data_IF_054749616463
#
_entry.id   IF_054749616463
#
_cell.length_a   1.000
_cell.length_b   1.000
_cell.length_c   1.000
_cell.angle_alpha   90.00
_cell.angle_beta   90.00
_cell.angle_gamma   90.00
#
_symmetry.space_group_name_H-M   'P 1'
#
loop_
_entity.id
_entity.type
_entity.pdbx_description
1 polymer ?
#
# COMPACT_ATOMS: atom_id res chain seq x y z
N UNK A 1 4.77 37.76 16.84
CA UNK A 1 4.77 35.60 17.17
C UNK A 1 3.83 34.86 16.12
N UNK A 2 3.11 35.30 15.00
CA UNK A 2 2.52 34.83 13.96
C UNK A 2 3.33 34.34 13.06
N UNK A 3 4.75 35.10 12.55
CA UNK A 3 5.86 34.80 11.89
C UNK A 3 6.41 33.22 12.33
N UNK A 4 6.57 33.27 13.70
CA UNK A 4 6.99 31.72 14.19
C UNK A 4 6.27 30.49 14.04
N UNK A 5 4.73 30.89 13.66
CA UNK A 5 3.91 29.68 13.55
C UNK A 5 3.70 29.56 11.42
N UNK A 6 3.99 30.32 11.24
CA UNK A 6 3.92 30.64 9.53
C UNK A 6 5.32 29.99 9.46
N UNK A 7 6.38 30.12 9.83
CA UNK A 7 7.58 28.77 9.81
C UNK A 7 7.49 27.40 9.99
N UNK A 8 6.51 27.21 10.97
CA UNK A 8 6.51 26.20 11.53
C UNK A 8 5.38 25.52 10.74
N UNK A 9 4.77 26.00 10.24
CA UNK A 9 3.41 25.30 9.33
C UNK A 9 4.68 25.22 7.83
N UNK A 10 5.44 26.10 7.23
CA UNK A 10 6.01 25.97 6.24
C UNK A 10 7.26 25.00 6.41
N UNK A 11 8.02 24.41 7.89
CA UNK A 11 8.48 23.44 7.98
C UNK A 11 8.24 22.03 8.00
N UNK A 12 7.29 22.12 8.16
CA UNK A 12 6.32 20.14 8.01
C UNK A 12 5.92 20.20 5.98
N UNK A 13 5.55 21.15 5.71
CA UNK A 13 4.77 21.13 3.94
C UNK A 13 5.92 20.00 3.42
N UNK A 14 7.04 20.36 3.40
CA UNK A 14 7.78 19.11 2.17
C UNK A 14 7.57 17.82 2.73
N UNK A 15 7.73 17.41 4.05
CA UNK A 15 7.23 15.78 5.02
C UNK A 15 5.90 15.80 4.88
N UNK A 16 4.82 16.17 5.11
CA UNK A 16 3.33 16.40 4.50
C UNK A 16 3.34 16.18 3.09
N UNK A 17 4.19 16.90 2.01
CA UNK A 17 3.35 16.84 0.96
C UNK A 17 4.45 15.24 0.26
N UNK A 18 5.53 14.86 0.94
CA UNK A 18 6.10 13.76 0.37
C UNK A 18 5.02 13.01 0.46
N UNK A 19 4.73 12.44 2.03
CA UNK A 19 3.94 11.54 2.78
C UNK A 19 2.63 11.51 1.87
N UNK A 20 1.67 12.55 1.44
CA UNK A 20 0.52 12.11 0.63
C UNK A 20 0.64 12.18 -0.55
N UNK A 21 1.66 12.05 -1.33
CA UNK A 21 2.49 11.39 -2.70
C UNK A 21 2.31 10.26 -2.48
N UNK A 22 3.18 9.88 -1.51
CA UNK A 22 2.88 8.40 -0.83
C UNK A 22 2.08 7.63 -1.08
N UNK A 23 0.86 7.84 -0.34
CA UNK A 23 -0.25 7.56 0.05
C UNK A 23 -1.26 7.62 -1.16
N UNK A 24 -1.13 8.46 -1.72
CA UNK A 24 -2.20 8.36 -3.17
C UNK A 24 -1.25 7.69 -4.13
N UNK A 25 0.11 7.00 -4.01
CA UNK A 25 0.86 5.90 -4.88
C UNK A 25 -0.09 4.84 -4.46
N UNK A 26 -0.13 4.53 -2.86
CA UNK A 26 -0.66 3.34 -2.63
C UNK A 26 -1.75 2.95 -2.87
N UNK A 27 -2.69 4.33 -3.00
CA UNK A 27 -4.26 4.09 -3.32
C UNK A 27 -4.15 3.75 -4.39
N UNK A 28 -3.10 4.27 -5.40
CA UNK A 28 -3.48 4.12 -7.14
C UNK A 28 -2.87 2.36 -7.42
N UNK A 29 -1.89 2.64 -6.72
CA UNK A 29 -1.73 0.84 -7.34
C UNK A 29 -2.15 -0.11 -6.42
N UNK A 30 -2.94 -0.20 -5.11
CA UNK A 30 -3.57 -1.01 -4.94
C UNK A 30 -4.92 -1.39 -5.62
N UNK A 31 -5.55 -0.19 -6.28
CA UNK A 31 -6.82 -0.54 -6.86
C UNK A 31 -6.39 -0.91 -8.53
N UNK A 32 -5.18 -1.28 -8.85
CA UNK A 32 -4.54 -1.73 -9.93
C UNK A 32 -4.44 -3.23 -9.48
N UNK A 33 -3.85 -3.55 -8.40
CA UNK A 33 -3.34 -4.98 -8.06
C UNK A 33 -4.84 -5.94 -8.01
N UNK A 34 -6.08 -5.29 -7.28
CA UNK A 34 -7.85 -5.06 -7.53
C UNK A 34 -7.59 -5.71 -8.72
N UNK A 35 -7.41 -4.80 -10.05
CA UNK A 35 -8.15 -4.90 -11.22
C UNK A 35 -7.40 -6.28 -12.18
N UNK A 36 -6.51 -6.38 -11.80
CA UNK A 36 -5.39 -7.49 -12.60
C UNK A 36 -5.84 -8.61 -11.68
N UNK A 37 -5.58 -8.68 -10.84
CA UNK A 37 -6.73 -10.28 -9.87
C UNK A 37 -8.12 -10.77 -10.80
N UNK A 38 -9.10 -9.20 -10.36
CA UNK A 38 -10.16 -9.37 -11.71
C UNK A 38 -9.91 -10.10 -13.06
N UNK A 39 -8.92 -9.56 -13.64
CA UNK A 39 -8.96 -9.64 -15.11
C UNK A 39 -8.01 -11.22 -15.53
N UNK A 40 -7.56 -11.52 -14.56
CA UNK A 40 -6.63 -12.73 -14.84
C UNK A 40 -8.00 -13.87 -13.62
N UNK A 41 -9.06 -13.51 -13.23
CA UNK A 41 -10.23 -14.58 -13.11
C UNK A 41 -10.05 -15.15 -12.12
N UNK A 42 -8.83 -14.49 -10.85
CA UNK A 42 -8.18 -15.01 -9.35
C UNK A 42 -9.70 -14.29 -8.36
N UNK A 43 -10.66 -14.83 -8.42
CA UNK A 43 -12.29 -14.32 -7.88
C UNK A 43 -11.63 -14.21 -6.12
N UNK A 44 -10.99 -15.63 -5.94
CA UNK A 44 -10.48 -15.55 -4.65
C UNK A 44 -9.97 -14.44 -3.82
N UNK A 45 -8.45 -14.19 -4.49
CA UNK A 45 -7.46 -13.40 -4.41
C UNK A 45 -8.00 -11.88 -4.36
N UNK A 46 -8.51 -12.00 -5.62
CA UNK A 46 -9.20 -10.86 -6.07
C UNK A 46 -10.06 -10.27 -4.64
N UNK A 47 -10.84 -11.17 -4.47
CA UNK A 47 -11.74 -11.16 -2.75
C UNK A 47 -10.78 -10.43 -1.66
N UNK A 48 -10.03 -11.48 -1.26
CA UNK A 48 -8.97 -11.25 -0.35
C UNK A 48 -7.95 -9.83 -1.11
N UNK A 49 -7.43 -9.20 -2.11
CA UNK A 49 -7.27 -8.46 -2.44
C UNK A 49 -7.97 -6.72 -2.05
N UNK A 50 -9.02 -7.01 -2.50
CA UNK A 50 -10.39 -6.37 -1.85
C UNK A 50 -10.65 -5.76 -0.54
N UNK A 51 -10.13 -6.95 0.53
CA UNK A 51 -10.60 -6.82 2.01
C UNK A 51 -9.12 -6.18 2.15
N UNK A 52 -8.13 -6.65 2.29
CA UNK A 52 -7.16 -6.12 2.60
C UNK A 52 -6.55 -4.25 2.14
N UNK A 53 -7.05 -4.40 1.00
CA UNK A 53 -6.96 -2.67 0.60
C UNK A 53 -7.61 -1.95 1.82
N UNK A 54 -8.59 -2.25 1.70
CA UNK A 54 -9.73 -1.68 2.56
C UNK A 54 -9.03 -1.34 3.97
N UNK A 55 -8.70 -2.74 4.46
CA UNK A 55 -8.06 -2.87 5.59
C UNK A 55 -6.89 -1.44 5.85
N UNK A 56 -5.71 -1.62 4.69
CA UNK A 56 -4.77 -0.94 4.51
C UNK A 56 -5.47 1.09 4.48
N UNK A 57 -6.66 0.88 4.07
CA UNK A 57 -7.25 2.42 3.83
C UNK A 57 -7.91 2.56 5.30
N UNK A 58 -8.15 2.28 5.94
CA UNK A 58 -9.00 2.32 7.32
C UNK A 58 -7.74 2.73 7.87
N UNK A 59 -6.75 1.69 7.99
CA UNK A 59 -5.17 2.00 8.86
C UNK A 59 -4.62 3.28 8.61
N UNK A 60 -4.58 3.81 7.19
CA UNK A 60 -3.70 4.84 6.26
C UNK A 60 -4.28 6.04 7.15
N UNK A 61 -5.83 5.98 7.40
CA UNK A 61 -6.88 6.67 7.88
C UNK A 61 -6.54 7.55 9.20
N UNK A 62 -6.65 6.44 9.95
CA UNK A 62 -5.52 6.33 11.27
C UNK A 62 -4.40 7.10 11.24
N UNK A 63 -3.23 6.73 10.33
CA UNK A 63 -2.12 7.60 10.23
C UNK A 63 -2.26 8.81 10.06
N UNK A 64 -2.74 9.24 9.00
CA UNK A 64 -3.02 10.66 8.40
C UNK A 64 -3.54 11.41 9.92
N UNK A 65 -4.56 10.81 11.15
CA UNK A 65 -5.16 11.61 11.85
C UNK A 65 -4.17 11.31 13.30
N UNK A 66 -3.03 11.30 13.14
CA UNK A 66 -1.99 11.74 13.88
C UNK A 66 -1.59 10.42 14.75
N UNK A 67 -2.30 9.32 14.60
CA UNK A 67 -2.26 7.64 15.68
C UNK A 67 -0.64 7.13 15.20
N UNK A 68 0.02 7.23 16.33
CA UNK A 68 1.35 6.90 16.37
C UNK A 68 1.29 5.19 15.91
N UNK A 69 0.34 4.49 16.34
CA UNK A 69 0.26 2.77 16.63
C UNK A 69 -0.23 2.59 15.05
N UNK A 70 -1.24 3.82 14.47
CA UNK A 70 -1.35 3.44 13.06
C UNK A 70 -0.47 3.42 11.67
N UNK A 71 0.39 3.53 12.19
CA UNK A 71 2.21 3.89 11.31
C UNK A 71 2.30 2.67 11.37
N UNK A 72 2.92 1.94 12.77
CA UNK A 72 3.23 0.70 12.69
C UNK A 72 2.25 -0.32 12.03
N UNK A 73 1.22 -0.47 12.19
CA UNK A 73 0.05 -0.89 11.75
C UNK A 73 0.19 -1.14 10.23
N UNK A 74 0.44 0.01 9.53
CA UNK A 74 0.16 0.41 8.63
C UNK A 74 1.64 -0.47 7.09
N UNK A 75 2.66 -0.28 8.26
CA UNK A 75 3.75 -1.14 7.61
C UNK A 75 3.26 -2.65 7.91
N UNK A 76 3.06 -2.80 8.88
CA UNK A 76 2.76 -4.47 9.01
C UNK A 76 1.71 -5.00 7.76
N UNK A 77 0.44 -4.08 7.58
CA UNK A 77 -0.35 -4.43 6.63
C UNK A 77 0.40 -4.59 5.37
N UNK A 78 1.40 -3.54 4.62
CA UNK A 78 2.33 -3.35 3.90
C UNK A 78 2.85 -5.29 3.77
N UNK A 79 3.76 -5.40 4.95
CA UNK A 79 4.28 -6.60 4.90
C UNK A 79 3.64 -7.78 4.79
N UNK A 80 2.06 -7.56 5.53
CA UNK A 80 1.05 -8.99 5.13
C UNK A 80 0.98 -8.75 3.60
N UNK A 81 0.76 -7.72 3.29
CA UNK A 81 0.55 -8.12 1.41
C UNK A 81 1.67 -8.52 0.59
N UNK A 82 2.56 -7.84 0.96
CA UNK A 82 4.17 -9.02 0.47
C UNK A 82 4.66 -10.06 0.64
N UNK A 83 3.87 -10.53 1.85
CA UNK A 83 3.84 -12.08 2.55
C UNK A 83 3.33 -12.20 1.75
N UNK A 84 1.80 -12.37 1.48
CA UNK A 84 0.50 -12.76 0.94
C UNK A 84 0.95 -12.92 -0.31
N UNK A 85 1.51 -12.13 -1.49
CA UNK A 85 1.56 -12.18 -2.80
C UNK A 85 2.99 -13.21 -2.84
N UNK A 86 3.92 -13.40 -1.88
CA UNK A 86 4.80 -14.52 -2.17
C UNK A 86 3.90 -15.73 -2.02
N UNK A 87 3.32 -15.55 -1.17
CA UNK A 87 2.49 -16.82 -0.87
C UNK A 87 1.94 -17.31 -1.93
N UNK A 88 0.92 -16.73 -2.86
CA UNK A 88 0.43 -16.50 -4.06
C UNK A 88 1.34 -16.94 -4.77
N UNK A 89 2.36 -16.76 -5.65
CA UNK A 89 3.33 -17.13 -6.16
C UNK A 89 4.12 -18.47 -6.05
N UNK A 90 4.51 -18.29 -4.91
CA UNK A 90 4.90 -19.83 -4.81
C UNK A 90 3.75 -20.95 -4.13
N UNK A 91 2.76 -20.81 -4.03
CA UNK A 91 1.68 -22.26 -3.29
C UNK A 91 0.35 -22.13 -4.06
N UNK A 92 0.19 -21.28 -4.36
CA UNK A 92 -1.52 -21.27 -5.15
C UNK A 92 -0.94 -20.79 -6.88
N UNK A 93 -0.31 -19.96 -7.22
CA UNK A 93 0.03 -19.74 -8.81
C UNK A 93 0.35 -21.03 -9.21
N UNK A 94 1.21 -22.36 -8.88
CA UNK A 94 1.57 -23.04 -9.45
C UNK A 94 0.48 -24.33 -9.66
N UNK A 95 -0.57 -23.81 -8.55
CA UNK A 95 -1.77 -24.97 -8.66
C UNK A 95 -3.00 -24.40 -9.39
N UNK A 96 -3.24 -23.12 -9.81
CA UNK A 96 -3.98 -22.43 -10.53
C UNK A 96 -4.17 -22.87 -11.76
N UNK A 97 -5.11 -23.11 -12.62
CA UNK A 97 -5.28 -23.92 -13.92
C UNK A 97 -6.24 -22.79 -14.71
N UNK A 98 -5.17 -22.01 -16.07
CA UNK A 98 -5.66 -21.01 -16.49
C UNK A 98 -6.97 -20.95 -17.01
N UNK A 99 -7.89 -20.10 -16.56
CA UNK A 99 -9.66 -20.26 -17.63
C UNK A 99 -9.26 -19.62 -18.68
N UNK A 100 -9.56 -19.99 -19.21
CA UNK A 100 -10.48 -20.28 -21.16
C UNK A 100 -10.68 -19.08 -21.33
N UNK A 101 -11.44 -18.27 -20.70
CA UNK A 101 -12.13 -16.62 -20.99
C UNK A 101 -10.85 -15.89 -20.07
N UNK A 102 -10.08 -15.70 -19.13
CA UNK A 102 -9.14 -14.92 -18.91
C UNK A 102 -8.67 -13.98 -20.13
N UNK A 103 -9.11 -12.66 -19.38
CA UNK A 103 -8.69 -11.20 -20.26
C UNK A 103 -7.39 -11.27 -20.60
N UNK A 104 -6.37 -11.87 -19.48
CA UNK A 104 -4.87 -11.58 -19.44
C UNK A 104 -4.41 -13.07 -19.24
N UNK A 105 -3.23 -13.43 -19.86
CA UNK A 105 -2.90 -14.59 -19.80
C UNK A 105 -2.11 -14.63 -17.89
N UNK A 106 -2.41 -15.88 -17.87
CA UNK A 106 -1.68 -16.63 -16.08
C UNK A 106 -0.05 -16.42 -16.26
N UNK A 107 0.60 -16.42 -17.58
CA UNK A 107 1.79 -16.27 -17.43
C UNK A 107 2.17 -14.86 -16.99
N UNK A 108 1.57 -13.86 -17.29
CA UNK A 108 1.93 -12.25 -16.79
C UNK A 108 2.35 -11.98 -15.47
N UNK A 109 1.33 -12.77 -14.49
CA UNK A 109 1.02 -12.89 -13.00
C UNK A 109 1.81 -13.05 -12.16
N UNK A 110 3.26 -13.89 -12.33
CA UNK A 110 4.39 -13.65 -11.84
C UNK A 110 5.13 -12.26 -11.97
N UNK A 111 5.11 -11.64 -12.88
CA UNK A 111 5.58 -10.14 -13.08
C UNK A 111 5.42 -8.96 -12.06
N UNK A 112 4.20 -9.37 -12.60
CA UNK A 112 3.34 -7.84 -11.82
C UNK A 112 2.95 -8.27 -10.08
N UNK A 113 3.10 -9.50 -9.91
CA UNK A 113 2.91 -9.72 -8.72
C UNK A 113 4.04 -9.64 -8.10
N UNK A 114 5.32 -10.26 -8.45
CA UNK A 114 6.36 -9.92 -7.98
C UNK A 114 6.50 -8.24 -8.07
N UNK A 115 6.43 -7.65 -8.90
CA UNK A 115 6.91 -6.00 -8.60
C UNK A 115 6.03 -5.58 -7.71
N UNK A 116 4.65 -5.95 -7.39
CA UNK A 116 3.46 -5.50 -6.32
C UNK A 116 4.02 -5.91 -4.94
N UNK A 117 4.65 -6.95 -4.65
CA UNK A 117 5.45 -7.67 -3.82
C UNK A 117 6.64 -6.75 -3.33
N UNK A 118 7.42 -6.73 -3.84
CA UNK A 118 8.88 -5.45 -4.12
C UNK A 118 8.08 -4.07 -3.43
N UNK A 119 7.41 -3.60 -4.33
CA UNK A 119 6.96 -2.66 -3.75
C UNK A 119 6.09 -1.92 -2.48
N UNK A 120 5.62 -3.08 -2.07
CA UNK A 120 4.63 -2.80 -0.50
C UNK A 120 6.02 -2.96 0.54
N UNK A 121 7.14 -4.49 0.17
CA UNK A 121 8.02 -4.05 1.23
C UNK A 121 8.81 -3.41 1.64
N UNK A 122 9.30 -2.38 0.13
CA UNK A 122 10.06 -0.79 0.33
C UNK A 122 8.63 -0.27 0.47
N UNK A 123 7.96 -0.26 0.24
CA UNK A 123 6.80 0.93 1.04
C UNK A 123 6.61 0.76 2.57
N UNK A 124 6.89 -0.60 3.41
CA UNK A 124 7.10 -0.86 4.53
C UNK A 124 8.35 -0.17 4.88
N UNK A 125 9.09 -0.35 4.48
CA UNK A 125 10.94 -0.04 4.99
C UNK A 125 10.66 1.87 4.94
N UNK A 126 10.01 2.04 3.88
CA UNK A 126 9.45 3.36 3.62
C UNK A 126 9.01 4.47 5.43
N UNK A 127 7.63 3.28 5.49
CA UNK A 127 6.84 4.34 6.67
C UNK A 127 7.65 3.66 7.86
N UNK A 128 8.52 2.47 8.08
CA UNK A 128 8.89 2.38 9.22
C UNK A 128 10.61 3.25 9.65
N UNK A 129 11.21 3.70 8.65
CA UNK A 129 12.42 4.18 8.71
C UNK A 129 12.74 5.29 8.27
N UNK A 130 11.70 5.63 7.38
CA UNK A 130 11.63 7.39 6.75
C UNK A 130 11.39 8.47 7.43
N UNK A 131 11.80 9.37 8.15
CA UNK A 131 11.81 10.46 9.26
C UNK A 131 10.68 11.26 8.62
N UNK A 132 10.58 11.61 7.20
CA UNK A 132 9.56 12.40 6.69
C UNK A 132 8.42 12.09 7.30
N UNK A 133 8.08 10.63 7.02
CA UNK A 133 6.59 9.83 7.36
C UNK A 133 6.45 9.93 8.39
N UNK A 134 7.19 9.48 9.32
CA UNK A 134 7.01 9.79 10.82
C UNK A 134 6.59 11.34 11.48
N UNK A 135 7.63 12.24 10.59
CA UNK A 135 6.54 13.67 11.71
C UNK A 135 5.53 14.51 10.79
N UNK A 136 5.00 13.63 9.56
CA UNK A 136 4.10 13.88 9.02
C UNK A 136 3.05 13.37 9.80
N UNK A 137 3.05 11.76 10.09
CA UNK A 137 2.34 11.20 11.21
C UNK A 137 2.13 11.46 12.47
N UNK A 138 2.74 12.20 12.82
CA UNK A 138 2.83 12.70 14.17
C UNK A 138 2.50 14.42 14.45
N UNK A 139 2.22 14.76 12.91
CA UNK A 139 1.64 16.01 13.10
C UNK A 139 0.56 16.01 12.48
N UNK A 140 -0.31 15.37 12.09
CA UNK A 140 -1.44 14.77 11.09
C UNK A 140 -1.49 15.36 9.99
N UNK A 141 -2.37 14.90 8.80
CA UNK A 141 -2.04 15.83 7.60
C UNK A 141 -3.52 15.12 6.50
N UNK A 142 -4.13 15.69 5.96
CA UNK A 142 -5.46 15.01 5.18
C UNK A 142 -4.47 14.83 3.77
N UNK A 143 -5.53 14.06 2.90
CA UNK A 143 -5.36 13.46 0.95
C UNK A 143 -5.16 14.77 0.43
#
# INVERSE_FOLDING_TARGET
MLDVQHRRGAKHREEIDFTRKFMWTHMIFGAVVITLFLFHEVFRWFAGSLAWYALSLVVMYGFMNGRKSCRWLLALVFLAGSGAGLYFLSRVLPNTTEPRAALVPHAVIPLWVGFANLSYAIGALFVLFDPRIQRAGETGFML
#
